data_IF_267794147453
#
_entry.id   IF_267794147453
#
_cell.length_a   1.000
_cell.length_b   1.000
_cell.length_c   1.000
_cell.angle_alpha   90.00
_cell.angle_beta   90.00
_cell.angle_gamma   90.00
#
_symmetry.space_group_name_H-M   'P 1'
#
loop_
_entity.id
_entity.type
_entity.pdbx_description
1 polymer ?
#
# COMPACT_ATOMS: atom_id res chain seq x y z
N UNK A 1 -1.96 19.48 5.10
CA UNK A 1 -0.38 19.55 4.16
C UNK A 1 -1.02 19.80 2.81
N UNK A 2 0.01 20.85 1.77
CA UNK A 2 -0.79 20.77 0.61
C UNK A 2 -0.47 19.18 -0.17
N UNK A 3 -1.40 19.48 -1.07
CA UNK A 3 -1.62 18.10 -2.08
C UNK A 3 -0.71 17.70 -2.78
N UNK A 4 0.57 18.48 -3.17
CA UNK A 4 1.87 18.26 -4.00
C UNK A 4 2.92 16.93 -3.48
N UNK A 5 2.99 17.43 -2.23
CA UNK A 5 4.24 16.84 -1.63
C UNK A 5 3.51 15.06 -1.10
N UNK A 6 3.27 14.04 -2.05
CA UNK A 6 2.72 13.20 -2.38
C UNK A 6 4.84 12.59 -2.34
N UNK A 7 5.43 11.78 -1.10
CA UNK A 7 6.63 11.03 -0.97
C UNK A 7 6.81 10.76 -2.23
N UNK A 8 7.90 10.64 -3.48
CA UNK A 8 8.05 10.02 -4.06
C UNK A 8 8.38 8.65 -3.94
N UNK A 9 8.64 7.57 -4.89
CA UNK A 9 9.41 6.26 -4.40
C UNK A 9 9.72 6.20 -5.36
N UNK A 10 10.93 4.74 -5.89
CA UNK A 10 11.09 4.17 -6.52
C UNK A 10 10.48 2.77 -7.12
N UNK A 11 10.14 2.54 -8.15
CA UNK A 11 9.47 1.16 -8.22
C UNK A 11 10.52 0.29 -8.72
N UNK A 12 9.94 -1.43 -9.08
CA UNK A 12 11.01 -2.42 -9.15
C UNK A 12 12.02 -2.05 -10.77
N UNK A 13 11.65 -1.35 -11.38
CA UNK A 13 12.10 -0.93 -12.46
C UNK A 13 13.08 0.07 -12.23
N UNK A 14 13.23 0.74 -11.37
CA UNK A 14 14.36 1.92 -10.88
C UNK A 14 13.88 3.46 -11.12
N UNK A 15 12.37 3.21 -11.74
CA UNK A 15 12.15 4.65 -12.06
C UNK A 15 11.51 5.00 -10.82
N UNK A 16 11.36 6.94 -10.58
CA UNK A 16 10.45 7.58 -9.93
C UNK A 16 9.06 7.54 -9.96
N UNK A 17 8.63 7.63 -9.23
CA UNK A 17 6.59 7.36 -9.20
C UNK A 17 6.17 8.10 -7.94
N UNK A 18 4.97 8.77 -8.45
CA UNK A 18 4.19 9.02 -7.21
C UNK A 18 3.50 8.15 -6.82
N UNK A 19 3.04 8.36 -5.41
CA UNK A 19 1.31 7.21 -5.42
C UNK A 19 0.19 7.10 -6.34
N UNK A 20 -0.38 7.67 -6.96
CA UNK A 20 -1.06 7.49 -7.89
C UNK A 20 -0.95 7.21 -9.11
N UNK A 21 0.59 6.92 -9.57
CA UNK A 21 0.83 6.63 -11.04
C UNK A 21 0.92 4.95 -11.09
N UNK A 22 1.04 4.67 -12.03
CA UNK A 22 1.26 2.86 -12.32
C UNK A 22 2.92 2.76 -12.17
N UNK A 23 3.12 1.51 -11.84
CA UNK A 23 4.03 1.22 -11.44
C UNK A 23 4.56 -0.21 -11.81
N UNK A 24 5.68 -0.83 -11.72
CA UNK A 24 6.24 -1.91 -12.18
C UNK A 24 6.54 -2.74 -10.50
N UNK A 25 5.82 -3.99 -10.08
CA UNK A 25 5.97 -4.75 -9.20
C UNK A 25 7.40 -5.33 -8.84
N UNK A 26 7.31 -5.84 -7.99
CA UNK A 26 8.44 -6.99 -7.98
C UNK A 26 8.80 -8.61 -8.65
N UNK A 27 7.53 -8.56 -9.45
CA UNK A 27 7.51 -9.63 -10.32
C UNK A 27 8.16 -9.22 -12.02
N UNK A 28 8.01 -7.89 -12.00
CA UNK A 28 8.14 -7.19 -13.19
C UNK A 28 6.69 -6.87 -13.43
N UNK A 29 5.63 -6.86 -13.24
CA UNK A 29 4.65 -6.63 -13.86
C UNK A 29 3.81 -5.12 -13.96
N UNK A 30 3.67 -4.56 -14.87
CA UNK A 30 2.53 -3.53 -14.53
C UNK A 30 1.33 -3.33 -13.72
N UNK A 31 1.25 -2.63 -13.03
CA UNK A 31 0.05 -2.42 -11.86
C UNK A 31 -0.32 -0.92 -11.84
N UNK A 32 -1.71 -1.10 -11.19
CA UNK A 32 -2.61 0.50 -10.75
C UNK A 32 -2.53 0.88 -9.34
N UNK A 33 -2.43 1.39 -9.04
CA UNK A 33 -2.31 1.59 -7.81
C UNK A 33 -3.69 1.35 -6.89
N UNK A 34 -4.69 1.35 -7.80
CA UNK A 34 -5.89 0.77 -6.64
C UNK A 34 -6.71 -0.75 -8.27
N UNK A 35 -5.60 -1.41 -8.44
CA UNK A 35 -5.49 -2.77 -8.97
C UNK A 35 -6.21 -3.74 -8.15
N UNK A 36 -7.14 -4.57 -8.03
CA UNK A 36 -6.93 -6.27 -7.55
C UNK A 36 -5.91 -6.23 -7.46
N UNK A 37 -5.18 -7.49 -6.28
CA UNK A 37 -4.29 -8.14 -6.34
C UNK A 37 -4.13 -9.35 -5.32
N UNK A 38 -3.26 -10.47 -5.56
CA UNK A 38 -3.27 -11.49 -5.41
C UNK A 38 -2.41 -11.65 -4.00
N UNK A 39 -2.27 -11.55 -2.91
CA UNK A 39 -1.78 -11.15 -1.18
C UNK A 39 -0.43 -12.82 -0.98
N UNK A 40 0.04 -12.62 -0.27
CA UNK A 40 1.04 -13.57 0.25
C UNK A 40 0.24 -14.84 0.71
N UNK A 41 -0.82 -15.11 0.82
CA UNK A 41 -1.64 -16.11 0.86
C UNK A 41 -1.80 -16.62 -0.38
N UNK A 42 -2.05 -16.23 -1.16
CA UNK A 42 -2.75 -16.45 -2.51
C UNK A 42 -4.00 -16.14 -2.83
N UNK A 43 -4.17 -15.06 -1.68
CA UNK A 43 -5.90 -14.88 -1.68
C UNK A 43 -6.11 -13.64 -2.24
N UNK A 44 -7.39 -13.46 -3.69
CA UNK A 44 -7.71 -11.97 -4.45
C UNK A 44 -8.18 -11.39 -3.08
N UNK A 45 -7.52 -10.14 -3.49
CA UNK A 45 -7.55 -8.96 -2.41
C UNK A 45 -7.83 -7.70 -3.42
N UNK A 46 -8.69 -7.01 -3.09
CA UNK A 46 -9.28 -5.74 -3.52
C UNK A 46 -8.20 -4.53 -2.14
N UNK A 47 -7.61 -3.54 -2.88
CA UNK A 47 -7.07 -2.11 -2.12
C UNK A 47 -7.77 -2.09 -1.08
N UNK A 48 -8.92 -1.83 -0.64
CA UNK A 48 -9.86 -1.25 0.00
C UNK A 48 -10.54 -2.32 0.93
N UNK A 49 -10.12 -3.85 1.04
CA UNK A 49 -10.73 -5.12 1.87
C UNK A 49 -10.06 -4.50 2.83
N UNK A 50 -10.67 -5.28 3.95
CA UNK A 50 -10.11 -5.30 5.41
C UNK A 50 -9.12 -6.55 6.08
N UNK A 51 -7.50 -6.48 6.31
CA UNK A 51 -7.37 -7.19 6.79
C UNK A 51 -6.31 -7.13 7.55
N UNK A 52 -5.38 -8.36 7.79
CA UNK A 52 -4.67 -8.77 9.25
C UNK A 52 -3.51 -8.23 9.46
N UNK A 53 -3.39 -7.29 10.34
CA UNK A 53 -1.88 -6.74 10.81
C UNK A 53 -1.26 -7.80 11.23
N UNK A 54 0.18 -7.38 11.28
CA UNK A 54 1.01 -8.37 12.00
C UNK A 54 0.85 -8.85 13.18
N UNK A 55 0.18 -7.91 13.96
CA UNK A 55 -0.18 -8.25 15.65
C UNK A 55 -1.40 -9.17 15.42
N UNK A 56 -2.10 -9.33 14.30
CA UNK A 56 -3.30 -10.34 14.36
C UNK A 56 -4.79 -9.67 14.48
N UNK A 57 -4.75 -8.74 14.22
CA UNK A 57 -5.85 -7.34 14.26
C UNK A 57 -6.33 -6.90 12.95
N UNK A 58 -8.06 -7.08 12.78
CA UNK A 58 -8.58 -6.65 11.58
C UNK A 58 -8.21 -5.37 11.70
N UNK A 59 -8.07 -4.77 10.76
CA UNK A 59 -8.03 -3.18 10.30
C UNK A 59 -8.80 -2.72 8.32
N UNK A 60 -9.27 -1.97 8.71
CA UNK A 60 -9.85 -1.44 7.22
C UNK A 60 -8.67 -0.54 6.90
N UNK A 61 -8.43 -0.29 5.61
CA UNK A 61 -7.68 0.84 4.70
C UNK A 61 -7.61 2.26 5.29
N UNK A 62 -6.67 2.82 6.08
CA UNK A 62 -6.97 4.44 6.45
C UNK A 62 -7.96 4.25 7.60
N UNK A 63 -7.96 3.25 8.48
CA UNK A 63 -8.28 3.14 9.56
C UNK A 63 -7.14 3.61 10.95
N UNK A 64 -7.39 4.82 11.75
CA UNK A 64 -6.43 4.62 12.59
C UNK A 64 -5.72 4.50 13.36
N UNK A 65 -4.68 3.98 13.55
CA UNK A 65 -3.66 3.00 14.41
C UNK A 65 -2.33 3.37 15.18
N UNK A 66 -2.21 2.93 16.39
CA UNK A 66 -1.15 2.72 16.88
C UNK A 66 -0.10 2.13 16.45
N UNK A 67 1.05 3.03 16.15
CA UNK A 67 2.29 2.13 15.45
C UNK A 67 2.98 1.69 17.13
N UNK A 68 4.60 1.08 16.85
CA UNK A 68 4.81 0.36 17.85
C UNK A 68 5.68 1.34 18.76
N UNK A 69 5.98 2.66 18.45
CA UNK A 69 6.29 3.23 18.87
C UNK A 69 5.31 4.42 20.02
N UNK A 70 4.10 3.74 19.47
CA UNK A 70 3.11 4.14 20.53
C UNK A 70 2.64 5.50 20.02
N UNK A 71 2.80 5.76 18.82
CA UNK A 71 2.33 7.18 17.90
C UNK A 71 1.29 6.91 17.18
N UNK A 72 -0.33 7.48 17.25
CA UNK A 72 -0.98 7.67 16.44
C UNK A 72 -0.84 7.76 14.62
N UNK A 73 -1.17 7.04 14.35
CA UNK A 73 -0.86 7.37 12.53
C UNK A 73 -2.14 6.96 11.70
N UNK A 74 -2.22 7.51 10.55
CA UNK A 74 -3.33 7.19 9.82
C UNK A 74 -3.11 6.41 8.22
#
# INVERSE_FOLDING_TARGET
>A
MPRWKKEQYMDASGAWRTPDEDYIDYSGSWRSPDEDYVDASGAWRSVNDDYVDEDGSWRSPGEQYKDRSGGWRY
#
